data_IF_491929671494
#
_entry.id   IF_491929671494
#
_cell.length_a   1.000
_cell.length_b   1.000
_cell.length_c   1.000
_cell.angle_alpha   90.00
_cell.angle_beta   90.00
_cell.angle_gamma   90.00
#
_symmetry.space_group_name_H-M   'P 1'
#
loop_
_entity.id
_entity.type
_entity.pdbx_description
1 polymer ?
#
# COMPACT_ATOMS: atom_id res chain seq x y z
N UNK A 1 1.17 0.42 -31.13
CA UNK A 1 1.44 0.70 -29.57
C UNK A 1 0.55 0.80 -28.93
N UNK A 2 -0.16 1.18 -28.80
CA UNK A 2 -1.48 1.29 -27.86
C UNK A 2 -1.88 -0.63 -27.35
N UNK A 3 -1.36 -1.31 -28.26
CA UNK A 3 -1.70 -2.65 -27.88
C UNK A 3 -0.67 -2.86 -26.86
N UNK A 4 0.16 -2.89 -27.47
CA UNK A 4 2.10 -3.60 -27.05
C UNK A 4 1.70 -2.67 -25.48
N UNK A 5 1.23 -1.59 -24.62
CA UNK A 5 0.54 -0.86 -23.82
C UNK A 5 -0.17 -1.68 -22.53
N UNK A 6 -1.18 -2.02 -23.35
CA UNK A 6 -2.19 -2.88 -23.14
C UNK A 6 -1.69 -4.12 -22.45
N UNK A 7 -1.21 -4.99 -23.40
CA UNK A 7 -0.34 -6.31 -23.09
C UNK A 7 0.90 -5.94 -22.23
N UNK A 8 1.70 -4.79 -21.89
CA UNK A 8 2.54 -5.03 -20.36
C UNK A 8 1.38 -4.34 -19.52
N UNK A 9 0.58 -3.56 -19.46
CA UNK A 9 -0.31 -3.51 -18.54
C UNK A 9 -0.89 -4.43 -17.87
N UNK A 10 -1.59 -5.87 -18.79
CA UNK A 10 -2.14 -7.05 -18.28
C UNK A 10 -1.06 -7.94 -17.31
N UNK A 11 -0.08 -7.99 -18.30
CA UNK A 11 1.08 -8.64 -17.04
C UNK A 11 1.71 -7.77 -16.17
N UNK A 12 1.66 -6.57 -15.77
CA UNK A 12 2.22 -5.65 -14.68
C UNK A 12 0.62 -6.22 -13.42
N UNK A 13 -0.41 -6.33 -14.05
CA UNK A 13 -1.65 -6.53 -13.23
C UNK A 13 -1.65 -8.04 -12.22
N UNK A 14 -0.87 -8.92 -12.86
CA UNK A 14 -0.59 -9.98 -12.51
C UNK A 14 0.17 -9.91 -10.77
N UNK A 15 1.44 -9.06 -10.99
CA UNK A 15 1.90 -8.91 -9.25
C UNK A 15 1.86 -8.01 -8.89
N UNK A 16 0.49 -7.14 -9.23
CA UNK A 16 -0.19 -6.21 -8.35
C UNK A 16 -0.95 -6.98 -6.45
N UNK A 17 -1.43 -8.03 -7.41
CA UNK A 17 -1.56 -9.01 -6.07
C UNK A 17 -0.39 -9.13 -5.00
N UNK A 18 1.32 -9.93 -5.54
CA UNK A 18 1.64 -9.84 -3.78
C UNK A 18 2.10 -8.59 -3.42
N UNK A 19 2.41 -7.50 -4.60
CA UNK A 19 2.87 -6.05 -3.86
C UNK A 19 1.76 -5.74 -2.94
N UNK A 20 0.18 -5.87 -3.14
CA UNK A 20 -0.74 -5.60 -2.48
C UNK A 20 -0.59 -6.39 -0.63
N UNK A 21 0.08 -7.97 -1.22
CA UNK A 21 0.34 -8.49 0.11
C UNK A 21 0.97 -7.87 0.80
N UNK A 22 2.22 -7.43 0.25
CA UNK A 22 3.44 -6.81 0.89
C UNK A 22 3.11 -5.44 1.61
N UNK A 23 2.26 -4.97 0.71
CA UNK A 23 1.59 -3.70 1.91
C UNK A 23 0.49 -4.22 2.81
N UNK A 24 -0.02 -5.03 2.72
CA UNK A 24 -0.40 -5.92 4.26
C UNK A 24 0.77 -6.03 4.98
N UNK A 25 2.05 -7.21 4.86
CA UNK A 25 2.50 -7.28 5.61
C UNK A 25 3.19 -6.01 6.33
N UNK A 26 3.20 -5.03 5.66
CA UNK A 26 3.98 -3.69 6.34
C UNK A 26 2.74 -2.85 6.99
N UNK A 27 1.38 -2.90 6.49
CA UNK A 27 0.73 -2.71 7.54
C UNK A 27 0.73 -3.21 9.10
N UNK A 28 0.94 -4.47 9.03
CA UNK A 28 0.80 -5.10 10.33
C UNK A 28 2.20 -4.84 11.21
N UNK A 29 3.46 -4.92 10.43
CA UNK A 29 4.43 -4.57 11.02
C UNK A 29 4.46 -2.61 11.37
N UNK A 30 3.74 -2.11 10.78
CA UNK A 30 3.64 -1.01 11.29
C UNK A 30 2.50 -0.46 12.38
N UNK A 31 1.31 -1.57 12.40
CA UNK A 31 0.90 -1.24 13.73
C UNK A 31 1.07 -1.47 14.74
N UNK A 32 2.36 -2.90 14.66
CA UNK A 32 3.18 -3.57 15.55
C UNK A 32 4.17 -2.58 16.37
N UNK A 33 4.93 -1.91 15.46
CA UNK A 33 5.27 -0.92 15.57
C UNK A 33 4.75 0.43 16.61
N UNK A 34 3.61 0.98 15.89
CA UNK A 34 2.53 1.85 16.71
C UNK A 34 2.26 1.33 18.13
N UNK A 35 1.66 -0.17 18.46
CA UNK A 35 1.60 -0.75 19.32
C UNK A 35 2.35 -0.01 20.68
N UNK A 36 3.99 -0.83 20.00
CA UNK A 36 4.85 -0.70 20.83
C UNK A 36 5.43 0.90 21.70
N UNK A 37 5.32 1.76 20.33
CA UNK A 37 5.41 2.60 20.74
C UNK A 37 4.44 3.28 21.87
N UNK A 38 3.65 2.85 21.36
CA UNK A 38 2.41 3.64 22.83
C UNK A 38 2.70 3.02 23.70
N UNK A 39 3.52 1.77 24.21
CA UNK A 39 3.33 1.44 25.28
C UNK A 39 4.76 1.66 26.02
N UNK A 40 5.46 1.49 25.32
CA UNK A 40 7.02 1.42 25.84
C UNK A 40 7.68 2.88 25.09
N UNK A 41 7.37 3.85 24.43
CA UNK A 41 7.64 5.02 23.71
C UNK A 41 8.78 4.95 23.12
N UNK A 42 9.50 3.62 22.24
CA UNK A 42 10.51 3.39 21.76
C UNK A 42 10.04 2.76 20.65
N UNK A 43 10.85 2.80 19.73
CA UNK A 43 10.70 2.34 17.73
C UNK A 43 10.19 3.38 17.10
N UNK A 44 10.52 4.71 17.51
CA UNK A 44 10.31 5.70 16.13
C UNK A 44 10.76 5.48 14.83
N UNK A 45 11.58 5.13 14.96
CA UNK A 45 12.59 5.23 13.82
C UNK A 45 11.72 4.13 13.02
N UNK A 46 11.67 2.52 13.42
CA UNK A 46 10.75 1.76 12.40
C UNK A 46 9.34 2.26 12.65
N UNK A 47 8.52 2.55 13.29
CA UNK A 47 7.71 3.41 13.08
C UNK A 47 7.31 4.47 11.74
N UNK A 48 8.29 5.05 11.57
CA UNK A 48 8.75 6.84 10.35
C UNK A 48 9.12 5.11 9.39
N UNK A 49 10.57 4.71 9.25
CA UNK A 49 10.41 3.66 8.41
C UNK A 49 9.01 3.03 7.62
N UNK A 50 8.55 2.43 8.18
CA UNK A 50 6.79 1.45 7.69
C UNK A 50 6.08 2.98 7.18
N UNK A 51 6.21 3.82 7.95
CA UNK A 51 4.70 5.13 7.76
C UNK A 51 5.68 5.38 5.87
N UNK A 52 6.94 5.74 5.72
CA UNK A 52 7.60 6.09 4.58
C UNK A 52 6.80 5.22 3.60
N UNK A 53 7.50 3.95 3.61
CA UNK A 53 7.12 2.47 2.61
C UNK A 53 5.82 2.40 2.55
N UNK A 54 4.97 2.55 3.16
CA UNK A 54 3.49 2.47 3.07
C UNK A 54 2.88 3.90 2.59
N UNK A 55 3.21 4.81 2.64
CA UNK A 55 3.29 6.31 1.97
C UNK A 55 3.50 6.16 0.38
N UNK A 56 5.09 5.54 -0.04
CA UNK A 56 5.30 5.01 -1.44
C UNK A 56 4.52 3.90 -2.11
N UNK A 57 4.41 2.82 -1.32
CA UNK A 57 3.66 1.96 -1.89
C UNK A 57 2.08 2.39 -2.29
N UNK A 58 0.90 3.36 -1.15
CA UNK A 58 0.28 4.42 -1.96
C UNK A 58 0.24 4.79 -3.01
N UNK A 59 1.25 6.00 -3.04
CA UNK A 59 1.72 6.47 -4.36
C UNK A 59 1.55 5.65 -5.23
N UNK A 60 2.28 4.77 -5.65
CA UNK A 60 2.43 3.81 -6.68
C UNK A 60 0.67 3.17 -6.97
N UNK A 61 0.05 2.50 -6.25
CA UNK A 61 -0.82 2.21 -6.59
C UNK A 61 -2.02 2.95 -6.78
N UNK A 62 -1.77 4.38 -6.22
CA UNK A 62 -2.34 5.55 -7.19
C UNK A 62 -2.13 5.68 -8.68
N UNK A 63 -0.51 5.84 -8.60
CA UNK A 63 -0.25 6.31 -10.10
C UNK A 63 -0.35 5.19 -10.94
N UNK A 64 -0.69 3.63 -10.53
CA UNK A 64 -0.99 2.52 -11.31
C UNK A 64 -2.13 2.69 -11.68
N UNK A 65 -3.43 3.21 -10.58
CA UNK A 65 -4.85 3.81 -10.83
C UNK A 65 -5.05 4.40 -12.25
N UNK A 66 -4.08 5.59 -12.00
CA UNK A 66 -4.45 6.93 -12.98
C UNK A 66 -3.76 5.91 -14.47
N UNK A 67 -2.82 5.27 -14.59
CA UNK A 67 -1.91 4.99 -15.34
C UNK A 67 -3.19 3.64 -16.49
N UNK A 68 -3.67 2.94 -15.49
CA UNK A 68 -4.92 1.81 -16.50
C UNK A 68 -6.14 2.97 -16.67
N UNK A 69 -6.93 3.58 -15.81
CA UNK A 69 -7.51 4.59 -16.42
C UNK A 69 -7.28 5.44 -17.50
N UNK A 70 -6.27 5.74 -17.94
CA UNK A 70 -5.36 6.46 -19.14
C UNK A 70 -5.92 5.64 -20.24
N UNK A 71 -5.71 3.92 -20.18
CA UNK A 71 -5.73 3.27 -21.40
C UNK A 71 -7.03 2.48 -21.34
N UNK A 72 -8.11 3.41 -20.53
CA UNK A 72 -9.36 2.60 -20.49
C UNK A 72 -9.96 1.25 -19.89
N UNK A 73 -8.10 0.92 -18.90
CA UNK A 73 -9.31 -0.28 -18.18
C UNK A 73 -9.45 0.01 -16.51
N UNK A 74 -9.85 -0.95 -16.26
CA UNK A 74 -10.79 -1.48 -14.54
C UNK A 74 -9.76 -1.83 -13.70
N UNK A 75 -8.39 -1.07 -13.22
CA UNK A 75 -7.61 -2.58 -12.56
C UNK A 75 -7.93 -2.35 -11.30
N UNK A 76 -7.91 -3.58 -10.79
CA UNK A 76 -8.49 -4.34 -9.43
C UNK A 76 -7.25 -4.91 -9.08
N UNK A 77 -7.16 -5.15 -7.92
CA UNK A 77 -6.41 -6.59 -7.71
C UNK A 77 -7.14 -7.53 -7.04
N UNK A 78 -7.37 -8.74 -7.77
CA UNK A 78 -7.84 -10.12 -7.38
C UNK A 78 -7.54 -10.62 -6.91
N UNK A 79 -8.36 -10.85 -5.52
CA UNK A 79 -7.54 -11.88 -4.10
C UNK A 79 -8.34 -13.46 -4.36
N UNK A 80 -8.44 -13.59 -5.85
CA UNK A 80 -9.03 -15.46 -5.65
C UNK A 80 -8.34 -16.15 -4.69
N UNK A 81 -7.43 -16.08 -4.39
CA UNK A 81 -6.45 -16.99 -3.26
C UNK A 81 -6.50 -16.91 -1.86
N UNK A 82 -7.19 -16.05 -1.32
CA UNK A 82 -7.10 -15.29 -0.27
C UNK A 82 -8.97 -16.42 0.41
N UNK A 83 -8.55 -16.59 1.43
CA UNK A 83 -9.60 -17.66 2.68
C UNK A 83 -10.89 -16.71 2.88
N UNK A 84 -10.51 -15.21 2.06
CA UNK A 84 -11.95 -14.47 2.33
C UNK A 84 -12.81 -14.17 1.41
N UNK A 85 -13.79 -13.81 0.98
CA UNK A 85 -14.86 -13.75 -0.46
C UNK A 85 -14.46 -12.57 -0.44
N UNK A 86 -13.45 -11.39 -0.75
CA UNK A 86 -12.80 -10.43 -0.78
C UNK A 86 -12.34 -10.04 -2.42
N UNK A 87 -13.57 -10.64 -3.35
CA UNK A 87 -13.51 -11.01 -4.50
C UNK A 87 -12.83 -10.31 -5.86
N UNK A 88 -12.52 -8.65 -5.70
CA UNK A 88 -11.28 -7.87 -6.21
C UNK A 88 -11.75 -6.56 -5.45
N UNK A 89 -10.70 -6.18 -5.31
CA UNK A 89 -10.76 -4.46 -4.26
C UNK A 89 -9.96 -3.32 -5.69
N UNK A 90 -10.57 -1.93 -5.98
CA UNK A 90 -9.79 -1.25 -6.66
C UNK A 90 -8.75 -0.83 -6.20
N UNK A 91 -7.53 -0.33 -7.29
CA UNK A 91 -6.33 -0.03 -6.85
C UNK A 91 -6.56 1.33 -5.75
N UNK A 92 -7.36 2.26 -6.13
CA UNK A 92 -7.30 3.60 -5.60
C UNK A 92 -7.71 3.52 -3.98
N UNK A 93 -8.82 2.06 -3.71
CA UNK A 93 -8.70 1.77 -2.61
C UNK A 93 -7.55 1.50 -1.83
N UNK A 94 -6.94 0.38 -2.05
CA UNK A 94 -5.66 0.41 -1.25
C UNK A 94 -4.88 1.14 -1.40
N UNK A 95 -4.49 1.86 -2.36
CA UNK A 95 -3.81 3.01 -2.60
C UNK A 95 -4.31 4.13 -1.74
N UNK A 96 -5.09 4.27 -1.40
CA UNK A 96 -5.92 5.26 -0.25
C UNK A 96 -5.71 4.99 0.89
N UNK A 97 -5.76 3.64 1.48
CA UNK A 97 -6.17 2.91 2.74
C UNK A 97 -4.05 2.89 3.41
N UNK A 98 -3.40 2.96 2.51
CA UNK A 98 -2.17 2.47 2.59
C UNK A 98 -1.15 3.87 2.62
N UNK A 99 -1.54 4.88 2.22
CA UNK A 99 -1.25 5.94 1.62
C UNK A 99 -1.74 6.61 3.46
N UNK A 100 -2.92 6.78 3.61
CA UNK A 100 -3.29 7.67 5.06
C UNK A 100 -3.11 7.27 6.20
N UNK A 101 -3.05 5.99 6.09
CA UNK A 101 -2.39 4.82 7.30
C UNK A 101 -0.47 5.38 7.78
N UNK A 102 -0.33 5.23 6.49
CA UNK A 102 1.19 5.78 5.99
C UNK A 102 1.66 7.49 7.00
N UNK A 103 0.96 7.66 6.62
CA UNK A 103 0.60 9.71 6.81
C UNK A 103 0.60 10.06 8.07
N UNK A 104 -0.32 8.78 8.76
CA UNK A 104 -0.66 8.96 9.94
C UNK A 104 0.54 9.07 10.75
N UNK A 105 0.85 7.47 10.24
CA UNK A 105 2.09 7.21 11.53
C UNK A 105 2.91 8.01 11.11
N UNK A 106 3.25 8.68 10.13
CA UNK A 106 4.53 9.55 10.16
C UNK A 106 4.41 10.38 11.12
N UNK A 107 3.30 11.50 10.89
CA UNK A 107 2.92 12.23 12.30
C UNK A 107 2.92 11.97 13.05
N UNK A 108 2.68 10.93 13.60
CA UNK A 108 2.41 10.12 15.11
C UNK A 108 3.96 10.06 15.56
N UNK A 109 4.65 9.45 14.45
CA UNK A 109 6.41 9.19 14.94
C UNK A 109 6.94 10.59 14.67
N UNK A 110 6.52 11.61 13.85
CA UNK A 110 7.51 12.87 14.45
C UNK A 110 6.94 13.62 15.78
N UNK A 111 5.76 13.68 15.98
CA UNK A 111 5.51 14.08 17.42
C UNK A 111 6.32 13.76 18.81
N UNK A 112 7.10 12.47 18.79
CA UNK A 112 8.04 12.10 19.72
C UNK A 112 8.82 11.59 19.24
N UNK A 113 10.11 12.73 18.92
CA UNK A 113 11.75 11.71 18.64
C UNK A 113 12.13 11.13 19.63
N UNK A 114 12.13 9.43 19.73
CA UNK A 114 13.29 9.32 20.76
C UNK A 114 14.81 8.77 19.64
N UNK A 115 15.72 9.74 20.43
CA UNK A 115 17.05 9.45 20.13
C UNK A 115 17.51 8.20 20.19
#
# INVERSE_FOLDING_TARGET
MKQTMIDVAEQVTQYMTPVAYVGGVLLFVGFLAFLIWVVTHRGTGLLRLTGRLLILLGVFFLVSQIAAMALGLDPSVDFREAWFEINSKPFWLIGLVLFFLGFVMRIVGALRPTH
#
